data_IF_769142030354
#
_entry.id   IF_769142030354
#
_cell.length_a   1.000
_cell.length_b   1.000
_cell.length_c   1.000
_cell.angle_alpha   90.00
_cell.angle_beta   90.00
_cell.angle_gamma   90.00
#
_symmetry.space_group_name_H-M   'P 1'
#
loop_
_entity.id
_entity.type
_entity.pdbx_description
1 polymer ?
#
# COMPACT_ATOMS: atom_id res chain seq x y z
N UNK A 1 17.20 -14.04 29.74
CA UNK A 1 16.88 -14.82 28.34
C UNK A 1 15.93 -13.51 27.81
N UNK A 2 16.43 -12.19 27.34
CA UNK A 2 15.47 -11.39 26.74
C UNK A 2 14.56 -11.43 25.95
N UNK A 3 13.47 -11.33 26.47
CA UNK A 3 12.37 -11.09 25.54
C UNK A 3 12.29 -9.94 24.42
N UNK A 4 12.20 -11.23 22.81
CA UNK A 4 12.23 -10.57 21.63
C UNK A 4 11.04 -9.34 21.75
N UNK A 5 10.56 -8.35 22.30
CA UNK A 5 9.02 -7.57 22.41
C UNK A 5 9.39 -6.36 21.75
N UNK A 6 10.12 -5.82 21.00
CA UNK A 6 10.64 -4.42 19.99
C UNK A 6 10.30 -4.40 18.82
N UNK A 7 9.95 -5.58 18.13
CA UNK A 7 9.68 -5.67 16.40
C UNK A 7 8.14 -5.63 15.96
N UNK A 8 7.03 -5.65 17.43
CA UNK A 8 5.96 -5.76 17.76
C UNK A 8 5.24 -4.67 17.50
N UNK A 9 5.50 -3.15 17.17
CA UNK A 9 5.12 -2.13 17.08
C UNK A 9 5.45 -1.74 15.48
N UNK A 10 5.91 -2.03 14.69
CA UNK A 10 6.18 -1.94 13.44
C UNK A 10 5.31 -2.82 12.97
N UNK A 11 5.14 -4.16 13.27
CA UNK A 11 4.30 -5.14 12.46
C UNK A 11 2.54 -4.46 12.87
N UNK A 12 2.43 -4.45 14.08
CA UNK A 12 1.00 -3.66 14.65
C UNK A 12 0.45 -2.26 13.59
N UNK A 13 1.82 -1.31 13.86
CA UNK A 13 1.18 -0.47 13.08
C UNK A 13 1.48 -0.57 11.39
N UNK A 14 1.76 -1.62 10.27
CA UNK A 14 1.55 -1.68 9.19
C UNK A 14 0.79 -2.27 9.12
N UNK A 15 -0.17 -3.28 9.86
CA UNK A 15 -1.20 -3.98 9.95
C UNK A 15 -2.74 -2.88 9.78
N UNK A 16 -2.14 -1.96 10.72
CA UNK A 16 -3.74 -0.88 11.42
C UNK A 16 -3.56 -0.46 9.97
N UNK A 17 -2.67 0.19 9.45
CA UNK A 17 -2.58 1.10 8.21
C UNK A 17 -3.39 0.11 6.98
N UNK A 18 -2.51 -0.81 6.75
CA UNK A 18 -3.07 -1.49 5.91
C UNK A 18 -4.76 -2.21 6.15
N UNK A 19 -5.52 -1.90 7.35
CA UNK A 19 -6.82 -3.00 7.68
C UNK A 19 -7.50 -1.46 7.07
N UNK A 20 -7.05 -0.01 7.70
CA UNK A 20 -7.92 1.12 7.51
C UNK A 20 -7.82 1.50 6.14
N UNK A 21 -6.98 1.14 4.82
CA UNK A 21 -7.62 1.18 3.83
C UNK A 21 -7.69 0.13 2.89
N UNK A 22 -8.03 -0.66 3.04
CA UNK A 22 -8.32 -2.27 3.16
C UNK A 22 -9.35 -2.24 3.13
N UNK A 23 -10.41 -1.78 4.10
CA UNK A 23 -11.90 -1.70 4.81
C UNK A 23 -12.63 -0.31 3.77
N UNK A 24 -11.83 0.44 3.22
CA UNK A 24 -12.70 1.30 2.00
C UNK A 24 -12.25 0.51 0.59
N UNK A 25 -11.69 -0.90 0.21
CA UNK A 25 -12.12 -1.89 -0.94
C UNK A 25 -13.68 -2.10 -0.76
N UNK A 26 -14.51 -2.31 0.55
CA UNK A 26 -14.86 -2.79 0.66
C UNK A 26 -15.13 -4.82 0.57
N UNK A 27 -14.35 -5.18 0.53
CA UNK A 27 -13.94 -6.81 0.45
C UNK A 27 -14.01 -6.82 2.60
N UNK A 28 -14.22 -8.25 2.19
CA UNK A 28 -13.74 -9.09 3.45
C UNK A 28 -12.36 -8.59 4.30
N UNK A 29 -12.02 -8.36 5.17
CA UNK A 29 -10.87 -8.46 6.11
C UNK A 29 -9.92 -9.44 5.85
N UNK A 30 -9.37 -9.88 5.10
CA UNK A 30 -8.31 -10.56 4.85
C UNK A 30 -7.46 -11.46 5.88
N UNK A 31 -7.86 -12.53 6.73
CA UNK A 31 -6.74 -13.55 7.71
C UNK A 31 -5.37 -13.05 7.58
N UNK A 32 -4.60 -12.03 7.94
CA UNK A 32 -3.14 -12.18 7.44
C UNK A 32 -2.19 -13.29 7.80
N UNK A 33 -2.05 -14.51 7.72
CA UNK A 33 -1.16 -15.74 8.40
C UNK A 33 0.16 -15.76 7.66
N UNK A 34 1.29 -16.68 8.34
CA UNK A 34 2.49 -16.31 7.72
C UNK A 34 2.32 -16.84 6.45
N UNK A 35 1.25 -18.19 6.35
CA UNK A 35 1.47 -18.93 5.13
C UNK A 35 0.72 -18.14 4.00
N UNK A 36 -0.21 -17.17 4.37
CA UNK A 36 -0.83 -16.05 3.09
C UNK A 36 0.58 -14.99 2.68
N UNK A 37 1.37 -14.12 4.19
CA UNK A 37 2.22 -13.39 3.73
C UNK A 37 3.58 -14.23 2.76
N UNK A 38 3.84 -15.37 2.63
CA UNK A 38 4.71 -16.42 1.96
C UNK A 38 3.94 -16.62 0.90
N UNK A 39 2.48 -17.05 0.34
CA UNK A 39 1.86 -17.28 -0.67
C UNK A 39 1.21 -16.10 -0.99
N UNK A 40 1.38 -15.06 -0.94
CA UNK A 40 0.93 -14.00 -1.39
C UNK A 40 0.41 -13.96 -2.81
N UNK A 41 1.40 -13.92 -3.43
CA UNK A 41 1.42 -14.31 -5.12
C UNK A 41 0.56 -15.13 -5.59
N UNK A 42 0.27 -15.82 -4.86
CA UNK A 42 -1.15 -16.71 -5.18
C UNK A 42 -2.76 -16.59 -4.56
N UNK A 43 -2.43 -15.87 -3.95
CA UNK A 43 -3.91 -15.60 -2.76
C UNK A 43 -4.71 -15.18 -4.01
N UNK A 44 -5.89 -15.53 -4.01
CA UNK A 44 -7.21 -14.75 -5.29
C UNK A 44 -8.53 -14.55 -4.30
N UNK A 45 -9.09 -13.26 -4.51
CA UNK A 45 -10.36 -12.96 -4.14
C UNK A 45 -11.32 -13.63 -5.32
N UNK A 46 -12.56 -14.15 -4.41
CA UNK A 46 -13.33 -14.83 -5.48
C UNK A 46 -15.11 -13.99 -5.07
N UNK A 47 -15.55 -14.02 -6.29
CA UNK A 47 -17.07 -13.60 -6.32
C UNK A 47 -18.06 -14.84 -5.69
N UNK A 48 -18.96 -14.45 -5.14
CA UNK A 48 -20.11 -15.58 -4.80
C UNK A 48 -20.09 -16.45 -6.08
N UNK A 49 -20.22 -16.31 -7.26
CA UNK A 49 -20.17 -17.46 -8.78
C UNK A 49 -18.86 -17.90 -8.53
N UNK A 50 -18.08 -17.24 -7.69
CA UNK A 50 -16.57 -18.31 -7.63
C UNK A 50 -15.78 -17.74 -9.31
N UNK A 51 -15.70 -16.61 -9.15
CA UNK A 51 -15.11 -15.82 -10.61
C UNK A 51 -13.95 -15.07 -9.66
N UNK A 52 -12.75 -14.95 -10.57
CA UNK A 52 -11.45 -14.20 -9.43
C UNK A 52 -11.77 -12.71 -10.02
N UNK A 53 -12.18 -12.19 -8.78
CA UNK A 53 -11.87 -10.55 -8.47
C UNK A 53 -10.40 -9.78 -8.62
N UNK A 54 -10.00 -9.67 -10.06
CA UNK A 54 -8.92 -9.39 -10.76
C UNK A 54 -8.15 -8.09 -9.73
N UNK A 55 -8.68 -7.02 -10.07
CA UNK A 55 -8.75 -5.73 -9.15
C UNK A 55 -8.49 -5.68 -7.86
N UNK A 56 -9.71 -6.33 -6.90
CA UNK A 56 -8.78 -6.45 -5.47
C UNK A 56 -7.92 -7.57 -5.06
N UNK A 57 -8.60 -9.08 -6.24
CA UNK A 57 -6.85 -9.29 -5.74
C UNK A 57 -5.38 -8.77 -6.03
N UNK A 58 -5.69 -8.34 -7.16
CA UNK A 58 -3.96 -7.86 -7.53
C UNK A 58 -3.40 -6.28 -6.08
N UNK A 59 -4.97 -5.68 -6.04
CA UNK A 59 -4.64 -4.53 -5.02
C UNK A 59 -3.86 -5.79 -3.53
N UNK A 60 -4.93 -6.23 -2.92
CA UNK A 60 -4.19 -7.57 -1.94
C UNK A 60 -2.70 -7.79 -2.47
N UNK A 61 -2.26 -8.51 -2.78
CA UNK A 61 -0.91 -8.89 -3.33
C UNK A 61 0.09 -7.79 -3.54
N UNK A 62 -0.32 -6.39 -3.81
CA UNK A 62 0.54 -5.75 -3.40
C UNK A 62 0.67 -5.20 -2.04
N UNK A 63 -0.87 -4.50 -1.31
CA UNK A 63 -0.24 -4.38 0.01
C UNK A 63 0.13 -5.24 1.04
N UNK A 64 0.13 -6.36 0.98
CA UNK A 64 0.60 -7.69 1.84
C UNK A 64 2.01 -7.38 1.64
N UNK A 65 2.61 -7.64 0.02
CA UNK A 65 3.86 -7.87 -0.66
C UNK A 65 5.15 -6.62 0.09
N UNK A 66 4.19 -5.19 0.14
CA UNK A 66 4.90 -4.12 0.32
C UNK A 66 4.93 -4.18 2.06
N UNK A 67 3.72 -4.51 2.71
CA UNK A 67 3.62 -4.22 4.05
C UNK A 67 4.62 -5.32 4.68
N UNK A 68 4.58 -6.99 4.25
CA UNK A 68 6.18 -7.76 4.41
C UNK A 68 7.33 -7.29 4.33
N UNK A 69 7.80 -6.58 3.25
CA UNK A 69 9.04 -6.09 2.94
C UNK A 69 9.06 -4.92 3.42
N UNK A 70 8.51 -3.89 3.89
CA UNK A 70 8.47 -2.70 4.81
C UNK A 70 9.10 -3.65 6.32
N UNK A 71 8.38 -4.20 6.88
CA UNK A 71 8.73 -5.13 8.09
C UNK A 71 9.92 -5.27 8.07
N UNK A 72 10.46 -6.35 6.62
CA UNK A 72 11.70 -6.87 7.29
C UNK A 72 12.62 -5.72 6.85
N UNK A 73 12.61 -4.79 5.91
CA UNK A 73 13.84 -3.11 6.11
C UNK A 73 13.74 -2.97 7.91
N UNK A 74 12.69 -2.72 8.24
CA UNK A 74 12.41 -1.94 9.48
C UNK A 74 12.84 -2.90 10.36
N UNK A 75 12.90 -4.16 10.21
CA UNK A 75 13.61 -5.05 11.39
C UNK A 75 14.93 -4.69 11.40
N UNK A 76 15.62 -5.20 10.04
CA UNK A 76 16.84 -5.44 9.54
C UNK A 76 17.64 -3.81 9.90
N UNK A 77 16.67 -3.00 9.63
CA UNK A 77 17.52 -1.50 9.90
C UNK A 77 17.83 -1.52 11.69
N UNK A 78 16.66 -1.72 12.00
CA UNK A 78 16.85 -1.80 13.53
C UNK A 78 18.20 -2.71 14.31
N UNK A 79 18.13 -4.11 13.91
CA UNK A 79 18.88 -5.13 14.39
C UNK A 79 20.28 -4.72 13.93
N UNK A 80 20.56 -4.28 12.97
CA UNK A 80 21.95 -4.11 11.95
C UNK A 80 22.41 -3.04 12.20
N UNK A 81 21.93 -1.58 11.54
CA UNK A 81 22.11 -0.56 11.58
C UNK A 81 22.11 0.08 13.31
N UNK A 82 21.47 -0.27 13.87
CA UNK A 82 20.96 0.32 15.26
C UNK A 82 21.32 -0.80 16.53
N UNK A 83 21.97 -1.59 15.80
CA UNK A 83 22.78 -2.80 17.07
C UNK A 83 21.83 -3.49 17.78
N UNK A 84 19.87 -3.27 17.35
CA UNK A 84 18.84 -3.38 18.48
C UNK A 84 18.86 -2.45 19.59
N UNK A 85 19.67 -1.43 19.34
CA UNK A 85 19.00 -0.51 20.30
C UNK A 85 17.24 -0.09 21.07
N UNK A 86 17.16 0.03 21.72
CA UNK A 86 15.78 0.01 22.30
C UNK A 86 15.41 1.15 21.82
N UNK A 87 16.35 2.31 22.15
CA UNK A 87 16.37 4.10 21.99
C UNK A 87 15.88 4.50 20.80
N UNK A 88 16.22 3.14 19.68
CA UNK A 88 16.14 3.61 18.30
C UNK A 88 14.96 2.76 17.73
N UNK A 89 13.82 2.39 18.40
CA UNK A 89 12.79 1.73 17.92
C UNK A 89 11.68 2.79 17.31
N UNK A 90 11.58 2.33 15.50
CA UNK A 90 11.28 3.11 15.01
C UNK A 90 9.57 3.63 15.28
N UNK A 91 9.37 5.37 14.88
CA UNK A 91 7.77 5.76 15.94
C UNK A 91 6.49 5.53 14.91
N UNK A 92 5.52 5.12 14.81
CA UNK A 92 4.47 5.26 14.86
C UNK A 92 4.35 6.00 13.17
N UNK A 93 4.57 7.00 13.24
CA UNK A 93 4.06 8.22 12.35
C UNK A 93 5.50 8.27 11.07
N UNK A 94 6.74 7.60 11.21
CA UNK A 94 7.88 7.01 10.76
C UNK A 94 7.16 5.96 9.72
N UNK A 95 7.02 4.94 10.50
CA UNK A 95 6.49 3.74 9.79
C UNK A 95 5.19 3.96 8.97
N UNK A 96 4.35 5.01 9.40
CA UNK A 96 3.50 5.10 8.63
C UNK A 96 3.74 5.79 7.33
N UNK A 97 4.35 6.96 7.37
CA UNK A 97 4.84 7.20 6.27
C UNK A 97 5.92 6.81 5.22
N UNK A 98 6.48 6.17 5.59
CA UNK A 98 7.47 4.68 4.83
C UNK A 98 6.43 4.11 4.28
N UNK A 99 5.52 3.34 5.28
CA UNK A 99 4.50 2.70 3.81
C UNK A 99 3.43 3.07 2.97
N UNK A 100 3.44 4.54 3.35
CA UNK A 100 2.58 4.77 2.48
C UNK A 100 3.20 5.82 1.45
N UNK A 101 4.59 6.06 1.52
CA UNK A 101 5.11 6.21 0.39
C UNK A 101 5.45 4.90 -0.38
N UNK A 102 5.72 3.68 0.25
CA UNK A 102 5.87 2.75 -0.47
C UNK A 102 4.62 2.71 -1.50
N UNK A 103 3.08 2.29 -0.63
CA UNK A 103 2.33 2.06 -1.93
C UNK A 103 1.62 3.40 -2.63
N UNK A 104 1.77 4.68 -2.36
CA UNK A 104 2.26 5.65 -3.39
C UNK A 104 2.99 5.40 -4.54
N UNK A 105 4.33 4.71 -4.50
CA UNK A 105 5.42 4.43 -5.28
C UNK A 105 5.05 3.08 -5.94
N UNK A 106 4.20 2.45 -5.62
CA UNK A 106 3.55 1.40 -6.43
C UNK A 106 2.27 1.92 -7.23
N UNK A 107 1.85 3.01 -6.89
CA UNK A 107 0.28 3.45 -7.46
C UNK A 107 0.91 4.33 -9.13
N UNK A 108 2.60 5.08 -8.56
CA UNK A 108 3.24 6.08 -9.51
C UNK A 108 3.56 5.05 -10.81
N UNK A 109 4.25 3.31 -10.40
CA UNK A 109 4.81 2.79 -10.93
C UNK A 109 3.82 2.18 -11.92
N UNK A 110 2.36 1.65 -11.61
CA UNK A 110 1.60 1.11 -12.41
C UNK A 110 1.23 1.98 -13.61
N UNK A 111 0.81 3.63 -12.96
CA UNK A 111 0.71 4.47 -13.85
C UNK A 111 1.64 4.67 -15.06
N UNK A 112 3.23 4.67 -14.46
CA UNK A 112 3.91 4.84 -15.24
C UNK A 112 4.40 3.92 -16.63
N UNK A 113 3.90 2.34 -16.31
CA UNK A 113 3.81 1.67 -16.91
C UNK A 113 2.77 1.31 -17.78
N UNK A 114 1.54 2.02 -17.81
CA UNK A 114 0.69 2.30 -19.41
C UNK A 114 0.86 2.91 -20.06
N UNK A 115 2.26 3.26 -20.07
CA UNK A 115 2.86 4.56 -21.13
C UNK A 115 2.63 3.46 -22.47
N UNK A 116 1.91 3.50 -23.51
CA UNK A 116 2.02 2.65 -24.62
C UNK A 116 3.16 3.08 -25.67
N UNK A 117 3.50 4.48 -25.44
CA UNK A 117 4.31 5.12 -26.29
C UNK A 117 5.84 4.95 -26.23
N UNK A 118 6.16 4.35 -24.63
CA UNK A 118 7.72 3.93 -24.10
C UNK A 118 7.53 2.31 -23.71
N UNK A 119 6.22 1.73 -23.40
CA UNK A 119 6.37 0.25 -23.11
C UNK A 119 5.52 -0.80 -24.18
N UNK A 120 5.09 0.28 -25.52
CA UNK A 120 4.52 -0.82 -26.48
C UNK A 120 3.39 -2.07 -26.08
N UNK A 121 3.90 -2.83 -26.81
CA UNK A 121 2.56 -4.26 -26.37
C UNK A 121 2.97 -4.77 -25.08
N UNK A 122 3.69 -4.34 -23.80
CA UNK A 122 4.37 -4.66 -22.36
C UNK A 122 3.35 -3.40 -21.29
N UNK A 123 2.98 -2.44 -21.99
CA UNK A 123 2.08 -1.81 -21.47
C UNK A 123 1.14 -1.99 -20.52
N UNK A 124 1.02 -1.38 -19.18
CA UNK A 124 -0.44 -2.16 -18.40
C UNK A 124 -1.49 -1.70 -18.78
N UNK A 125 -2.78 -2.34 -19.07
CA UNK A 125 -3.63 -1.53 -19.65
C UNK A 125 -4.37 -0.86 -18.15
N UNK A 126 -4.43 0.90 -18.88
CA UNK A 126 -5.29 1.59 -17.62
C UNK A 126 -6.24 0.75 -17.08
N UNK A 127 -7.14 0.23 -17.60
CA UNK A 127 -8.16 -0.62 -17.21
C UNK A 127 -7.71 -1.63 -15.53
N UNK A 128 -6.52 -1.83 -15.86
CA UNK A 128 -5.95 -2.88 -14.76
C UNK A 128 -6.00 -2.15 -13.37
N UNK A 129 -4.67 -0.68 -13.73
CA UNK A 129 -4.78 0.06 -12.83
C UNK A 129 -6.04 0.51 -12.28
N UNK A 130 -7.44 1.10 -12.91
CA UNK A 130 -8.31 1.69 -12.42
C UNK A 130 -8.95 0.53 -11.32
N UNK A 131 -8.98 -1.16 -12.12
CA UNK A 131 -9.49 -1.55 -10.92
C UNK A 131 -8.77 -1.99 -10.05
N UNK A 132 -7.63 -2.18 -10.14
CA UNK A 132 -6.48 -2.08 -8.49
C UNK A 132 -6.95 -1.05 -7.59
N UNK A 133 -6.98 0.07 -8.05
CA UNK A 133 -6.60 1.25 -7.56
C UNK A 133 -8.07 2.34 -7.00
N UNK A 134 -8.85 2.05 -7.75
CA UNK A 134 -9.99 3.42 -7.93
C UNK A 134 -10.82 3.09 -6.55
N UNK A 135 -10.95 1.93 -5.84
CA UNK A 135 -11.40 1.75 -4.77
C UNK A 135 -10.76 2.33 -3.55
N UNK A 136 -9.45 1.98 -3.40
CA UNK A 136 -8.40 3.17 -2.15
C UNK A 136 -8.44 4.75 -2.59
N UNK A 137 -8.96 5.08 -3.70
CA UNK A 137 -8.54 6.41 -4.05
C UNK A 137 -9.69 7.54 -4.17
N UNK A 138 -10.78 6.66 -4.25
CA UNK A 138 -12.68 7.27 -4.18
C UNK A 138 -12.84 8.27 -3.40
N UNK A 139 -12.49 8.11 -2.07
CA UNK A 139 -13.02 8.78 -1.29
C UNK A 139 -12.62 10.41 -0.90
N UNK A 140 -11.41 11.11 -1.98
CA UNK A 140 -10.82 12.31 -1.75
C UNK A 140 -11.59 13.08 -3.32
N UNK A 141 -12.25 12.56 -4.27
CA UNK A 141 -12.70 12.94 -5.52
C UNK A 141 -14.21 13.96 -5.91
N UNK A 142 -14.14 14.08 -4.37
CA UNK A 142 -15.62 14.50 -3.99
C UNK A 142 -17.13 13.09 -4.86
N UNK A 143 -16.43 12.34 -4.98
CA UNK A 143 -17.22 11.43 -5.64
C UNK A 143 -17.02 11.33 -7.11
N UNK A 144 -15.55 12.15 -7.78
CA UNK A 144 -15.76 12.16 -9.65
C UNK A 144 -13.85 11.96 -9.29
N UNK A 145 -13.16 10.73 -9.53
CA UNK A 145 -12.26 10.71 -10.12
C UNK A 145 -12.15 10.88 -11.27
N UNK A 146 -11.16 11.95 -11.91
CA UNK A 146 -11.35 12.46 -13.36
C UNK A 146 -11.26 11.21 -14.33
N UNK A 147 -12.04 11.03 -15.94
CA UNK A 147 -11.99 9.75 -16.40
C UNK A 147 -10.58 9.32 -16.68
N UNK A 148 -9.79 9.99 -16.85
CA UNK A 148 -8.34 9.62 -17.57
C UNK A 148 -7.52 9.97 -15.96
N UNK A 149 -7.53 9.83 -14.71
CA UNK A 149 -6.88 9.85 -14.14
C UNK A 149 -5.69 9.32 -13.54
N UNK A 150 -5.58 7.72 -14.48
CA UNK A 150 -4.74 6.77 -14.49
C UNK A 150 -3.46 7.54 -15.06
N UNK A 151 -3.96 8.33 -16.49
CA UNK A 151 -2.94 9.00 -17.62
C UNK A 151 -2.06 10.47 -16.26
N UNK A 152 -3.37 11.23 -15.42
CA UNK A 152 -3.04 12.08 -14.89
C UNK A 152 -2.34 12.02 -13.74
N UNK A 153 -1.01 12.87 -13.31
CA UNK A 153 0.36 12.56 -12.63
C UNK A 153 -0.25 12.90 -11.48
N UNK A 154 -1.25 13.06 -10.62
CA UNK A 154 -1.28 12.95 -9.21
C UNK A 154 -0.29 11.86 -8.28
N UNK A 155 -0.66 12.44 -7.06
CA UNK A 155 0.05 11.49 -5.97
C UNK A 155 -1.19 11.21 -4.84
N UNK A 156 -1.45 9.67 -4.54
CA UNK A 156 -2.33 9.41 -3.18
C UNK A 156 -1.58 10.04 -2.54
N UNK A 157 -2.33 11.35 -2.18
CA UNK A 157 -2.37 12.14 -0.70
C UNK A 157 -3.73 11.77 -0.51
N UNK A 158 -3.87 11.14 0.43
CA UNK A 158 -5.14 10.30 1.25
C UNK A 158 -5.06 10.38 2.65
N UNK A 159 -3.66 9.80 3.54
CA UNK A 159 -3.54 9.15 4.51
C UNK A 159 -3.18 10.13 5.38
N UNK A 160 -3.30 10.57 6.68
CA UNK A 160 -3.36 11.08 7.71
C UNK A 160 -2.28 12.51 7.47
N UNK A 161 -2.63 13.25 6.61
CA UNK A 161 -2.26 14.43 6.66
C UNK A 161 -3.38 15.55 7.70
N UNK A 162 -3.38 15.79 8.54
CA UNK A 162 -4.19 17.67 8.81
C UNK A 162 -3.33 18.35 8.16
N UNK A 163 -4.28 19.38 7.49
CA UNK A 163 -4.20 20.26 6.37
C UNK A 163 -2.53 21.13 6.46
N UNK A 164 -1.66 20.97 5.63
CA UNK A 164 -0.67 21.73 5.84
C UNK A 164 -1.23 23.57 5.24
N UNK A 165 -1.04 24.15 6.01
CA UNK A 165 -1.39 25.44 5.69
C UNK A 165 -1.21 26.00 4.49
N UNK A 166 -2.01 26.71 4.05
CA UNK A 166 -2.11 27.12 2.43
C UNK A 166 -0.58 28.21 2.71
N UNK A 167 0.18 28.14 1.98
CA UNK A 167 1.69 28.83 1.67
C UNK A 167 0.87 30.07 1.52
N UNK A 168 1.68 31.28 2.13
CA UNK A 168 1.47 32.68 1.69
C UNK A 168 2.24 33.07 0.79
N UNK A 169 2.31 33.34 -0.34
CA UNK A 169 2.73 34.00 -1.70
C UNK A 169 3.14 34.88 -1.02
N UNK A 170 4.45 35.20 -0.87
CA UNK A 170 5.01 36.96 -1.05
C UNK A 170 5.48 37.28 -2.57
#
# INVERSE_FOLDING_TARGET
MQTFQLPVVVEVVVVEIFEEIWLRNGEAKPFISLGLALGIALATIRDAEGRVKRGPTRLLQIMVSESIHLIWVLRCQWRIEFEGDPSKIHSRDHVRNRWLASVNKRLRWDRTLTNEKTYGRKALKPKVVEATWCTVIDERADGHLPPDWVSDKGVLVGVGRTRRPPGRNR
#
